data_IF_041008518762
#
_entry.id   IF_041008518762
#
_cell.length_a   1.000
_cell.length_b   1.000
_cell.length_c   1.000
_cell.angle_alpha   90.00
_cell.angle_beta   90.00
_cell.angle_gamma   90.00
#
_symmetry.space_group_name_H-M   'P 1'
#
loop_
_entity.id
_entity.type
_entity.pdbx_description
1 polymer ?
#
# COMPACT_ATOMS: atom_id res chain seq x y z
N UNK A 1 25.80 6.19 5.17
CA UNK A 1 27.13 5.27 5.45
C UNK A 1 26.59 4.07 5.92
N UNK A 2 26.46 4.23 7.61
CA UNK A 2 26.04 2.87 8.28
C UNK A 2 25.03 1.59 7.69
N UNK A 3 24.20 1.74 6.72
CA UNK A 3 23.63 1.07 6.20
C UNK A 3 24.22 0.24 4.73
N UNK A 4 25.72 0.82 4.23
CA UNK A 4 26.36 0.54 2.84
C UNK A 4 27.58 -0.29 4.01
N UNK A 5 27.75 -0.60 5.10
CA UNK A 5 28.95 -1.25 5.49
C UNK A 5 30.01 0.39 5.70
N UNK A 6 30.17 1.13 5.55
CA UNK A 6 31.06 2.09 5.92
C UNK A 6 32.23 2.29 5.34
N UNK A 7 33.57 2.62 6.08
CA UNK A 7 34.69 2.43 5.55
C UNK A 7 35.32 1.14 5.73
N UNK A 8 34.85 0.04 5.80
CA UNK A 8 34.94 -1.17 5.63
C UNK A 8 34.53 -1.65 4.22
N UNK A 9 33.62 -0.95 3.79
CA UNK A 9 32.99 -1.61 2.51
C UNK A 9 33.15 -0.61 0.89
N UNK A 10 34.67 -0.24 0.80
CA UNK A 10 34.44 1.32 -0.05
C UNK A 10 34.14 0.94 -1.46
N UNK A 11 33.34 -0.07 -1.64
CA UNK A 11 33.16 -0.76 -2.98
C UNK A 11 31.27 0.40 -3.16
N UNK A 12 30.61 0.37 -2.57
CA UNK A 12 29.29 1.59 -2.22
C UNK A 12 29.55 2.86 -1.78
N UNK A 13 29.46 3.36 -2.56
CA UNK A 13 29.32 5.52 -2.32
C UNK A 13 28.00 5.51 -1.77
N UNK A 14 28.09 6.04 -0.91
CA UNK A 14 26.79 6.37 -0.09
C UNK A 14 26.00 7.40 -1.11
N UNK A 15 26.59 8.51 -1.63
CA UNK A 15 26.56 9.58 -2.58
C UNK A 15 25.76 8.88 -3.98
N UNK A 16 25.81 7.96 -4.10
CA UNK A 16 25.03 6.97 -5.16
C UNK A 16 23.45 6.60 -4.69
N UNK A 17 23.67 6.47 -3.41
CA UNK A 17 22.09 6.36 -3.43
C UNK A 17 21.40 7.71 -3.38
N UNK A 18 21.87 8.64 -2.92
CA UNK A 18 21.43 10.31 -3.08
C UNK A 18 20.97 10.79 -4.81
N UNK A 19 21.90 9.91 -5.39
CA UNK A 19 21.90 11.17 -6.49
C UNK A 19 21.12 10.18 -7.72
N UNK A 20 21.11 8.69 -7.48
CA UNK A 20 19.91 7.73 -7.99
C UNK A 20 18.25 8.10 -7.75
N UNK A 21 18.44 8.78 -6.15
CA UNK A 21 16.74 9.47 -5.87
C UNK A 21 16.57 10.52 -6.29
N UNK A 22 17.59 11.49 -6.64
CA UNK A 22 17.84 12.55 -7.24
C UNK A 22 17.03 12.21 -8.49
N UNK A 23 17.69 11.74 -9.32
CA UNK A 23 17.69 11.17 -11.11
C UNK A 23 16.29 10.44 -11.01
N UNK A 24 15.55 9.90 -10.19
CA UNK A 24 14.51 9.52 -10.02
C UNK A 24 13.55 10.71 -10.13
N UNK A 25 13.64 11.08 -9.27
CA UNK A 25 12.54 12.46 -8.94
C UNK A 25 12.61 13.27 -9.82
N UNK A 26 13.76 13.42 -10.51
CA UNK A 26 13.65 14.59 -12.12
C UNK A 26 13.20 13.84 -12.95
N UNK A 27 13.19 12.58 -13.44
CA UNK A 27 12.61 11.53 -14.21
C UNK A 27 10.79 11.37 -13.69
N UNK A 28 10.88 11.38 -13.15
CA UNK A 28 9.41 11.65 -12.64
C UNK A 28 8.53 12.54 -12.67
N UNK A 29 9.13 14.15 -12.92
CA UNK A 29 8.96 15.18 -12.97
C UNK A 29 8.86 15.48 -14.60
N UNK A 30 9.34 14.47 -15.43
CA UNK A 30 9.60 15.04 -17.17
C UNK A 30 7.96 14.87 -17.29
N UNK A 31 8.12 16.25 -18.17
CA UNK A 31 6.82 16.75 -19.14
C UNK A 31 7.01 15.78 -21.02
N UNK A 32 7.46 14.91 -21.26
CA UNK A 32 7.40 14.10 -22.23
C UNK A 32 5.99 13.93 -22.67
N UNK A 33 5.33 13.26 -22.12
CA UNK A 33 4.05 12.97 -22.36
C UNK A 33 3.01 14.44 -21.81
N UNK A 34 2.69 15.40 -22.84
CA UNK A 34 1.43 15.81 -22.82
C UNK A 34 0.20 15.77 -22.20
N UNK A 35 -0.40 14.75 -22.95
CA UNK A 35 -1.73 14.30 -22.44
C UNK A 35 -1.62 12.72 -21.41
N UNK A 36 -2.01 13.39 -20.26
CA UNK A 36 -2.26 12.36 -19.22
C UNK A 36 -3.67 12.65 -18.73
N UNK A 37 -4.48 11.32 -18.46
CA UNK A 37 -5.60 11.37 -17.59
C UNK A 37 -5.06 12.17 -16.33
N UNK A 38 -5.49 13.22 -15.86
CA UNK A 38 -5.66 13.98 -14.31
C UNK A 38 -5.96 13.05 -13.16
N UNK A 39 -7.19 11.99 -13.68
CA UNK A 39 -7.50 11.13 -12.60
C UNK A 39 -6.61 9.41 -12.74
N UNK A 40 -5.36 9.85 -13.09
CA UNK A 40 -3.91 8.69 -13.15
C UNK A 40 -4.45 7.52 -13.78
N UNK A 41 -5.87 7.64 -14.81
CA UNK A 41 -6.22 6.58 -15.19
C UNK A 41 -6.02 5.98 -16.38
N UNK A 42 -4.59 5.60 -17.18
CA UNK A 42 -3.80 5.38 -18.25
C UNK A 42 -3.93 3.87 -18.94
N UNK A 43 -4.92 3.78 -19.44
CA UNK A 43 -5.19 2.38 -20.14
C UNK A 43 -4.21 2.05 -21.27
N UNK A 44 -3.11 1.40 -21.05
CA UNK A 44 -2.38 0.68 -22.56
C UNK A 44 -2.69 -0.49 -22.99
N UNK A 45 -2.96 -0.50 -24.59
CA UNK A 45 -2.42 -2.12 -24.59
C UNK A 45 -0.71 -2.35 -24.36
N UNK A 46 -0.27 -3.80 -24.68
CA UNK A 46 0.79 -4.77 -24.56
C UNK A 46 1.54 -3.80 -25.90
N UNK A 47 1.17 -3.52 -26.76
CA UNK A 47 2.06 -3.29 -28.05
C UNK A 47 2.10 -1.57 -27.84
N UNK A 48 1.26 -0.74 -27.20
CA UNK A 48 1.38 0.53 -27.03
C UNK A 48 2.56 0.50 -25.90
N UNK A 49 2.85 -0.19 -24.93
CA UNK A 49 3.49 0.17 -23.91
C UNK A 49 5.26 -0.54 -24.37
N UNK A 50 4.98 -1.01 -25.63
CA UNK A 50 6.22 -2.10 -25.97
C UNK A 50 7.11 -1.09 -26.84
N UNK A 51 5.82 -0.64 -28.01
CA UNK A 51 6.52 0.47 -29.18
C UNK A 51 6.55 1.90 -28.59
N UNK A 52 5.53 2.18 -27.84
CA UNK A 52 5.76 3.89 -27.79
C UNK A 52 6.60 4.54 -26.50
N UNK A 53 6.87 3.00 -25.34
CA UNK A 53 7.77 3.43 -24.04
C UNK A 53 8.77 3.03 -23.97
N UNK A 54 8.88 1.66 -25.11
CA UNK A 54 10.14 1.16 -25.22
C UNK A 54 10.43 0.17 -23.70
N UNK A 55 9.43 -0.56 -23.40
CA UNK A 55 9.62 -1.31 -22.23
C UNK A 55 8.80 -2.41 -22.64
N UNK A 56 10.28 -3.83 -22.59
CA UNK A 56 9.67 -5.29 -22.61
C UNK A 56 8.67 -5.74 -21.91
N UNK A 57 7.40 -5.05 -22.10
CA UNK A 57 6.52 -5.65 -20.93
C UNK A 57 6.14 -7.09 -20.81
N UNK A 58 6.16 -8.17 -22.15
CA UNK A 58 6.34 -9.01 -22.52
C UNK A 58 7.08 -9.87 -21.27
N UNK A 59 7.95 -9.49 -21.46
CA UNK A 59 9.21 -9.99 -20.68
C UNK A 59 9.18 -9.96 -19.28
N UNK A 60 9.16 -8.50 -18.93
CA UNK A 60 9.01 -8.36 -17.63
C UNK A 60 8.10 -8.90 -16.92
N UNK A 61 6.61 -9.09 -17.40
CA UNK A 61 4.88 -9.88 -16.51
C UNK A 61 5.86 -11.03 -17.08
N UNK A 62 6.52 -11.99 -17.74
CA UNK A 62 7.09 -13.51 -17.97
C UNK A 62 7.59 -13.30 -16.35
N UNK A 63 8.66 -12.57 -15.74
CA UNK A 63 9.78 -12.66 -15.02
C UNK A 63 8.87 -12.85 -13.29
N UNK A 64 7.67 -11.66 -13.92
CA UNK A 64 7.02 -11.48 -12.19
C UNK A 64 6.11 -12.61 -12.10
N UNK A 65 6.31 -13.88 -13.24
CA UNK A 65 4.96 -15.07 -12.99
C UNK A 65 4.23 -15.24 -13.61
N UNK A 66 3.50 -14.19 -14.80
CA UNK A 66 2.47 -14.36 -15.40
C UNK A 66 2.43 -15.22 -16.67
N UNK A 67 1.68 -16.40 -17.21
CA UNK A 67 1.75 -17.18 -17.61
C UNK A 67 1.48 -16.67 -19.24
N UNK A 68 0.94 -15.64 -18.94
CA UNK A 68 0.47 -14.83 -20.78
C UNK A 68 -0.03 -13.39 -20.34
N UNK A 69 1.19 -12.35 -20.82
CA UNK A 69 0.77 -10.88 -20.81
C UNK A 69 -0.51 -10.26 -20.15
N UNK A 70 -0.55 -9.65 -20.03
CA UNK A 70 -1.96 -8.88 -19.74
C UNK A 70 -2.00 -7.90 -20.63
N UNK A 71 -3.07 -8.16 -21.34
CA UNK A 71 -3.89 -7.48 -22.76
C UNK A 71 -3.68 -6.14 -22.56
N UNK A 72 -3.66 -5.60 -21.41
CA UNK A 72 -3.99 -4.12 -20.99
C UNK A 72 -3.17 -3.69 -20.23
N UNK A 73 -2.74 -2.89 -19.51
CA UNK A 73 -1.91 -2.43 -18.07
C UNK A 73 -2.51 -0.75 -18.10
N UNK A 74 -2.79 -0.46 -16.62
CA UNK A 74 -3.16 1.06 -16.38
C UNK A 74 -1.68 1.93 -15.77
N UNK A 75 -0.91 2.78 -16.57
CA UNK A 75 0.03 3.13 -16.60
C UNK A 75 -0.58 4.76 -15.30
N UNK A 76 -0.29 4.83 -14.21
CA UNK A 76 -0.29 6.00 -13.32
C UNK A 76 -0.15 7.17 -14.16
N UNK A 77 1.35 7.88 -14.50
CA UNK A 77 1.64 8.63 -15.28
C UNK A 77 2.51 8.10 -16.36
N UNK A 78 2.03 8.65 -17.34
CA UNK A 78 2.93 8.32 -19.01
C UNK A 78 4.39 8.75 -18.91
N UNK A 79 4.93 10.13 -18.61
CA UNK A 79 5.67 10.64 -18.62
C UNK A 79 6.53 10.41 -17.65
N UNK A 80 6.27 9.91 -16.24
CA UNK A 80 7.17 9.78 -15.46
C UNK A 80 7.49 7.84 -15.62
N UNK A 81 6.78 7.03 -16.54
CA UNK A 81 6.82 6.31 -16.86
C UNK A 81 7.95 6.19 -17.48
N UNK A 82 7.86 6.52 -19.13
CA UNK A 82 8.54 6.99 -20.00
C UNK A 82 9.93 7.05 -19.93
N UNK A 83 10.19 8.16 -18.90
CA UNK A 83 11.34 9.02 -18.64
C UNK A 83 12.46 7.73 -17.53
N UNK A 84 11.19 7.46 -16.80
CA UNK A 84 12.16 6.19 -15.52
C UNK A 84 12.63 5.19 -16.72
N UNK A 85 11.74 4.66 -17.69
CA UNK A 85 12.98 3.75 -18.30
C UNK A 85 13.76 3.92 -19.17
N UNK A 86 13.92 5.09 -19.60
CA UNK A 86 15.03 5.49 -20.20
C UNK A 86 16.06 5.95 -19.59
N UNK A 87 16.10 5.76 -17.99
CA UNK A 87 16.64 6.41 -17.23
C UNK A 87 17.27 4.72 -16.53
N UNK A 88 16.21 4.13 -16.65
CA UNK A 88 16.71 2.70 -15.98
C UNK A 88 17.61 1.92 -17.03
N UNK A 89 17.17 1.61 -18.24
CA UNK A 89 17.66 1.17 -19.37
C UNK A 89 19.45 1.65 -19.13
N UNK A 90 19.26 2.96 -19.52
CA UNK A 90 20.84 3.70 -19.29
C UNK A 90 21.67 3.35 -18.33
N UNK A 91 21.06 3.11 -17.03
CA UNK A 91 22.11 3.06 -15.87
C UNK A 91 21.93 1.81 -15.09
N UNK A 92 20.87 0.62 -15.17
CA UNK A 92 21.01 -0.41 -14.43
C UNK A 92 21.87 -0.96 -14.09
N UNK A 93 23.00 -1.17 -15.46
CA UNK A 93 24.08 -2.05 -15.26
C UNK A 93 25.72 -1.06 -14.18
N UNK A 94 25.25 -0.12 -13.97
CA UNK A 94 26.48 0.83 -13.29
C UNK A 94 26.45 0.50 -11.74
N UNK A 95 27.66 0.87 -11.02
CA UNK A 95 27.99 1.02 -10.15
C UNK A 95 27.01 1.54 -8.82
N UNK A 96 27.04 2.65 -9.80
CA UNK A 96 25.96 4.21 -8.91
C UNK A 96 24.37 3.39 -8.78
N UNK A 97 24.19 2.48 -9.49
CA UNK A 97 22.79 1.99 -9.63
C UNK A 97 22.46 0.81 -9.11
N UNK A 98 23.79 0.23 -8.85
CA UNK A 98 23.54 -1.20 -7.54
C UNK A 98 24.29 -0.66 -6.72
N UNK A 99 24.58 0.46 -6.21
CA UNK A 99 24.31 0.22 -5.06
C UNK A 99 23.12 0.80 -4.64
N UNK A 100 22.40 1.76 -5.20
CA UNK A 100 20.91 2.19 -4.89
C UNK A 100 20.36 0.91 -4.62
N UNK A 101 20.72 -0.53 -5.69
CA UNK A 101 19.61 -1.33 -5.53
C UNK A 101 20.11 -2.19 -3.93
N UNK A 102 20.99 -2.17 -3.64
CA UNK A 102 21.65 -2.48 -2.78
C UNK A 102 20.30 -2.19 -1.41
N UNK A 103 20.92 -0.73 -1.28
CA UNK A 103 20.17 0.32 -0.53
C UNK A 103 19.20 -0.21 -0.19
N UNK A 104 18.42 -0.33 -1.05
CA UNK A 104 16.79 -0.80 -1.18
C UNK A 104 16.18 -1.84 -0.55
N UNK A 105 17.41 -2.88 -0.54
CA UNK A 105 17.32 -3.93 0.06
C UNK A 105 17.70 -3.91 1.96
N UNK A 106 18.66 -3.17 1.63
CA UNK A 106 19.56 -3.05 3.50
C UNK A 106 17.96 -2.14 3.71
N UNK A 107 17.66 -1.26 3.56
CA UNK A 107 16.65 -0.38 4.24
C UNK A 107 15.51 -0.85 4.68
N UNK A 108 14.84 -1.78 4.25
CA UNK A 108 14.11 -2.60 4.35
C UNK A 108 14.38 -4.10 5.42
N UNK A 109 15.30 -4.64 5.00
CA UNK A 109 16.17 -5.53 5.88
C UNK A 109 16.49 -5.27 7.33
N UNK A 110 16.89 -3.98 7.72
CA UNK A 110 17.47 -3.59 8.82
C UNK A 110 16.66 -3.28 10.14
N UNK A 111 14.89 -3.23 9.42
CA UNK A 111 13.87 -3.28 10.07
C UNK A 111 13.38 -4.11 10.85
N UNK A 112 14.19 -5.70 10.56
CA UNK A 112 13.41 -7.12 10.90
C UNK A 112 14.72 -7.25 11.24
N UNK A 113 15.60 -6.86 11.95
CA UNK A 113 16.71 -7.34 12.90
C UNK A 113 17.12 -6.27 14.01
N UNK A 114 16.89 -6.33 15.48
CA UNK A 114 16.70 -5.56 16.64
C UNK A 114 18.00 -4.46 16.66
N UNK A 115 19.26 -5.21 16.53
CA UNK A 115 20.70 -4.18 16.63
C UNK A 115 20.75 -3.67 15.51
N UNK A 116 20.17 -3.54 14.00
CA UNK A 116 20.23 -2.75 12.96
C UNK A 116 18.58 -1.76 13.10
N UNK A 117 17.64 -2.05 13.65
CA UNK A 117 16.61 -1.58 13.60
C UNK A 117 17.44 0.28 13.84
N UNK A 118 18.12 0.34 14.85
CA UNK A 118 18.73 1.52 15.10
C UNK A 118 19.68 2.62 14.21
N UNK A 119 19.79 1.84 13.17
CA UNK A 119 20.14 2.77 11.69
C UNK A 119 19.18 3.22 11.34
N UNK A 120 18.35 2.85 11.34
CA UNK A 120 17.02 3.07 10.42
C UNK A 120 15.93 3.96 11.38
N UNK A 121 15.92 3.66 12.53
CA UNK A 121 15.35 4.47 13.67
C UNK A 121 16.28 6.44 13.66
N UNK A 122 17.66 5.83 13.50
CA UNK A 122 18.24 7.58 13.65
C UNK A 122 18.26 8.09 12.66
N UNK A 123 17.96 7.78 11.42
CA UNK A 123 17.64 8.06 10.00
C UNK A 123 15.76 8.69 10.24
N UNK A 124 15.17 7.78 9.42
CA UNK A 124 13.98 8.34 9.26
C UNK A 124 13.14 7.95 10.36
N UNK A 125 13.52 8.00 11.55
CA UNK A 125 12.61 8.01 13.11
C UNK A 125 12.79 9.45 13.58
N UNK A 126 14.12 9.92 14.02
CA UNK A 126 14.56 10.54 14.77
C UNK A 126 14.78 12.13 13.62
N UNK A 127 15.94 11.78 13.13
CA UNK A 127 16.02 12.77 11.96
C UNK A 127 15.19 13.65 10.84
N UNK A 128 14.20 12.49 10.30
CA UNK A 128 13.50 12.72 9.27
C UNK A 128 12.07 13.27 9.80
N UNK A 129 11.82 12.11 11.10
CA UNK A 129 9.99 12.05 11.52
C UNK A 129 10.20 12.87 12.96
N UNK A 130 11.59 13.22 13.22
CA UNK A 130 11.47 13.69 14.97
C UNK A 130 11.14 12.71 15.85
N UNK A 131 11.24 11.67 15.87
CA UNK A 131 10.69 10.49 16.98
C UNK A 131 11.78 10.76 17.96
N UNK A 132 11.62 11.26 19.21
CA UNK A 132 12.65 11.18 20.35
C UNK A 132 12.74 9.84 21.14
N UNK A 133 12.24 8.82 20.67
CA UNK A 133 12.03 7.29 21.36
C UNK A 133 11.93 6.44 19.97
N UNK A 134 12.49 5.29 19.91
CA UNK A 134 12.33 4.13 19.04
C UNK A 134 11.42 3.44 19.47
N UNK A 135 10.55 2.81 18.76
CA UNK A 135 9.16 1.60 19.46
C UNK A 135 9.76 0.47 20.27
N UNK A 136 9.20 0.24 21.40
CA UNK A 136 9.88 -1.04 22.10
C UNK A 136 9.77 -2.10 21.09
N UNK A 137 11.07 -2.96 21.37
CA UNK A 137 10.67 -4.26 20.39
C UNK A 137 9.67 -5.45 21.41
N UNK A 138 9.27 -5.64 21.95
CA UNK A 138 7.76 -6.49 22.79
C UNK A 138 6.33 -5.75 21.63
N UNK A 139 6.62 -4.51 21.35
CA UNK A 139 5.42 -3.80 20.78
C UNK A 139 5.50 -3.90 19.21
N UNK A 140 7.24 -3.73 18.75
CA UNK A 140 7.08 -4.00 17.33
C UNK A 140 6.70 -5.05 16.19
N UNK A 141 6.93 -6.06 17.24
CA UNK A 141 6.82 -7.72 16.13
C UNK A 141 5.11 -7.34 15.86
N UNK A 142 4.44 -6.66 16.07
CA UNK A 142 2.82 -6.23 15.59
C UNK A 142 2.91 -6.25 14.33
N UNK A 143 3.66 -5.55 13.81
CA UNK A 143 3.59 -5.15 12.02
C UNK A 143 4.21 -6.33 11.37
N UNK A 144 5.15 -7.40 11.96
CA UNK A 144 4.88 -8.71 11.37
C UNK A 144 4.01 -9.71 11.36
N UNK A 145 3.12 -9.34 12.19
CA UNK A 145 1.87 -10.07 12.90
C UNK A 145 0.92 -10.00 12.27
N UNK A 146 0.45 -8.70 11.99
CA UNK A 146 -0.37 -7.94 11.59
C UNK A 146 -0.62 -7.99 9.87
N UNK A 147 0.63 -7.76 9.26
CA UNK A 147 1.16 -8.43 8.01
C UNK A 147 0.41 -9.70 7.41
N UNK A 148 0.77 -10.90 8.74
CA UNK A 148 0.73 -12.29 8.39
C UNK A 148 -0.46 -13.07 8.70
N UNK A 149 -1.04 -12.28 9.99
CA UNK A 149 -2.09 -12.85 10.38
C UNK A 149 -3.77 -11.73 11.21
N UNK A 150 -3.63 -10.85 9.55
CA UNK A 150 -4.76 -10.01 9.51
C UNK A 150 -6.14 -10.21 10.19
N UNK A 151 -6.20 -11.84 9.92
CA UNK A 151 -7.87 -12.35 10.36
C UNK A 151 -7.97 -12.40 11.63
N UNK A 152 -6.58 -13.55 12.45
CA UNK A 152 -6.61 -13.94 13.23
C UNK A 152 -6.52 -13.04 14.40
N UNK A 153 -5.70 -12.06 14.35
CA UNK A 153 -5.95 -10.88 15.24
C UNK A 153 -7.16 -9.63 15.36
N UNK A 154 -7.71 -9.97 14.33
CA UNK A 154 -8.86 -9.16 13.98
C UNK A 154 -9.88 -9.51 14.81
N UNK A 155 -10.31 -11.25 14.08
CA UNK A 155 -11.22 -12.16 15.59
C UNK A 155 -11.31 -11.84 17.06
N UNK A 156 -9.79 -12.61 17.17
CA UNK A 156 -9.14 -12.09 18.67
C UNK A 156 -9.30 -10.88 19.20
N UNK A 157 -9.33 -9.32 18.38
CA UNK A 157 -9.64 -8.16 19.08
C UNK A 157 -11.15 -8.09 19.28
N UNK A 158 -11.98 -9.06 18.49
CA UNK A 158 -13.65 -8.66 18.80
C UNK A 158 -13.73 -9.45 19.85
N UNK A 159 -13.72 -10.72 19.82
CA UNK A 159 -14.01 -11.43 21.22
C UNK A 159 -13.30 -11.18 22.31
N UNK A 160 -12.04 -9.88 22.79
CA UNK A 160 -12.02 -9.55 23.80
C UNK A 160 -12.76 -7.85 24.17
N UNK A 161 -13.11 -7.27 22.63
CA UNK A 161 -13.43 -6.16 23.00
C UNK A 161 -14.79 -5.17 22.24
N UNK A 162 -15.56 -6.77 21.60
CA UNK A 162 -16.58 -6.25 21.36
C UNK A 162 -17.60 -5.83 22.32
N UNK A 163 -18.50 -4.72 22.12
CA UNK A 163 -19.69 -4.00 22.74
C UNK A 163 -20.37 -4.18 22.05
N UNK A 164 -21.42 -4.86 21.54
CA UNK A 164 -22.73 -4.99 20.79
C UNK A 164 -23.56 -3.83 21.06
N UNK A 165 -23.72 -2.64 22.03
CA UNK A 165 -24.24 -1.64 22.57
C UNK A 165 -23.51 -0.57 21.46
N UNK A 166 -22.26 -0.31 21.48
CA UNK A 166 -21.87 0.84 20.62
C UNK A 166 -21.89 0.11 19.09
N UNK A 167 -22.04 -0.52 18.72
CA UNK A 167 -21.25 -1.19 17.28
C UNK A 167 -22.96 -0.87 17.45
N UNK A 168 -24.33 -1.33 17.94
CA UNK A 168 -25.90 -0.88 17.38
C UNK A 168 -26.04 0.12 17.25
N UNK A 169 -25.52 1.63 18.27
CA UNK A 169 -25.37 2.21 17.97
C UNK A 169 -24.86 3.04 17.29
N UNK A 170 -23.61 3.25 16.84
CA UNK A 170 -22.94 3.55 15.49
C UNK A 170 -23.49 3.70 14.26
N UNK A 171 -24.14 2.00 13.89
CA UNK A 171 -24.87 1.93 12.75
C UNK A 171 -26.10 2.68 12.72
N UNK A 172 -26.59 2.41 14.13
CA UNK A 172 -27.31 3.67 13.86
C UNK A 172 -27.67 4.89 13.58
N UNK A 173 -26.35 5.84 14.17
CA UNK A 173 -25.99 6.92 13.66
C UNK A 173 -25.42 7.13 12.26
N UNK A 174 -24.69 5.99 12.16
CA UNK A 174 -24.85 6.06 10.63
C UNK A 174 -25.51 6.33 9.56
N UNK A 175 -26.51 5.36 9.93
CA UNK A 175 -27.92 5.58 8.90
C UNK A 175 -28.86 7.24 9.22
N UNK A 176 -28.62 7.20 10.17
CA UNK A 176 -29.06 8.25 10.79
C UNK A 176 -28.44 9.65 9.70
N UNK A 177 -27.30 9.68 9.91
CA UNK A 177 -26.25 10.75 9.07
C UNK A 177 -26.56 10.53 7.73
N UNK A 178 -26.72 9.23 6.96
CA UNK A 178 -26.49 9.32 5.82
C UNK A 178 -28.31 9.44 5.44
N UNK A 179 -29.41 9.46 5.99
CA UNK A 179 -30.50 9.84 5.79
C UNK A 179 -30.87 11.62 6.10
N UNK A 180 -30.10 11.91 6.96
CA UNK A 180 -29.63 13.32 7.09
C UNK A 180 -29.26 14.19 5.91
N UNK A 181 -28.19 13.42 5.06
CA UNK A 181 -27.48 13.77 3.73
C UNK A 181 -28.15 13.57 2.43
N UNK A 182 -28.82 12.72 2.47
CA UNK A 182 -29.77 12.36 1.89
C UNK A 182 -31.03 13.46 1.76
N UNK A 183 -31.59 14.10 2.50
CA UNK A 183 -32.66 15.26 2.67
C UNK A 183 -31.49 16.24 2.30
N UNK A 184 -30.27 16.43 2.88
CA UNK A 184 -29.72 17.85 2.31
C UNK A 184 -29.65 18.08 0.81
N UNK A 185 -29.33 16.87 -0.24
CA UNK A 185 -29.08 16.55 -1.51
C UNK A 185 -30.04 16.87 -2.20
N UNK A 186 -31.27 16.46 -1.24
CA UNK A 186 -32.79 16.37 -2.08
C UNK A 186 -32.82 18.56 -2.29
N UNK A 187 -32.61 19.01 -1.13
CA UNK A 187 -33.16 20.47 -0.77
C UNK A 187 -31.90 21.04 -1.69
N UNK A 188 -31.10 20.76 -1.80
CA UNK A 188 -29.88 21.16 -3.06
C UNK A 188 -30.32 21.98 -3.81
N UNK A 189 -29.91 23.40 -4.25
CA UNK A 189 -30.60 24.32 -5.16
C UNK A 189 -29.56 24.43 -6.73
N UNK A 190 -28.15 24.10 -5.75
CA UNK A 190 -26.96 23.98 -6.86
C UNK A 190 -26.71 23.34 -7.52
N UNK A 191 -26.72 22.36 -7.04
CA UNK A 191 -26.63 21.05 -7.98
C UNK A 191 -27.80 20.51 -9.25
N UNK A 192 -27.35 20.22 -10.74
CA UNK A 192 -28.28 19.66 -11.79
C UNK A 192 -29.10 18.91 -11.21
N UNK A 193 -30.29 18.79 -11.66
CA UNK A 193 -31.10 17.00 -11.43
C UNK A 193 -30.69 16.08 -11.76
N UNK A 194 -29.74 15.99 -12.75
CA UNK A 194 -28.89 14.90 -13.38
C UNK A 194 -27.67 14.54 -12.34
N UNK A 195 -26.95 15.29 -12.07
CA UNK A 195 -25.87 15.01 -10.76
C UNK A 195 -26.48 14.77 -9.62
N UNK A 196 -27.99 15.83 -9.09
CA UNK A 196 -28.11 15.13 -8.03
C UNK A 196 -28.98 13.50 -7.85
N UNK A 197 -29.77 12.86 -8.84
CA UNK A 197 -30.08 11.66 -8.87
C UNK A 197 -28.38 10.94 -9.04
N UNK A 198 -27.23 11.45 -9.61
CA UNK A 198 -26.39 10.27 -9.64
C UNK A 198 -25.65 10.73 -8.12
N UNK A 199 -25.81 11.59 -7.33
CA UNK A 199 -25.34 11.78 -5.86
C UNK A 199 -26.31 10.43 -4.93
N UNK A 200 -27.43 11.15 -5.71
CA UNK A 200 -28.50 9.98 -4.63
C UNK A 200 -28.36 8.48 -4.88
N UNK A 201 -27.95 8.26 -5.90
CA UNK A 201 -28.15 6.64 -6.25
C UNK A 201 -26.65 6.30 -5.53
N UNK A 202 -25.41 6.98 -5.35
CA UNK A 202 -24.58 6.61 -5.23
C UNK A 202 -24.82 6.63 -3.17
N UNK A 203 -25.40 7.75 -2.48
CA UNK A 203 -25.78 7.43 -1.16
C UNK A 203 -26.18 6.14 -1.20
N UNK A 204 -27.45 6.08 -1.33
CA UNK A 204 -28.54 4.99 -1.73
C UNK A 204 -27.90 3.20 -1.79
N UNK A 205 -26.77 3.19 -2.52
CA UNK A 205 -25.60 2.15 -2.63
C UNK A 205 -24.53 2.48 -1.54
N UNK A 206 -24.47 3.21 -0.85
CA UNK A 206 -23.09 3.81 0.17
C UNK A 206 -23.25 1.75 1.01
N UNK A 207 -22.64 1.47 1.40
CA UNK A 207 -22.28 0.45 2.39
C UNK A 207 -21.49 0.68 3.54
N UNK A 208 -21.91 0.58 4.65
CA UNK A 208 -20.98 0.55 5.82
C UNK A 208 -20.62 -0.18 7.08
N UNK A 209 -19.63 -0.68 7.03
CA UNK A 209 -19.09 -1.94 7.82
C UNK A 209 -18.65 -1.04 9.20
N UNK A 210 -19.13 -1.51 10.56
CA UNK A 210 -19.08 -0.98 11.85
C UNK A 210 -18.31 -2.05 12.75
N UNK A 211 -17.69 -2.03 13.32
CA UNK A 211 -17.05 -2.71 14.16
C UNK A 211 -15.79 -3.66 12.71
N UNK A 212 -16.45 -4.64 12.29
CA UNK A 212 -15.61 -5.99 11.83
C UNK A 212 -16.05 -6.38 10.53
N UNK A 213 -15.57 -6.62 9.58
CA UNK A 213 -16.53 -7.16 8.02
C UNK A 213 -17.13 -8.54 9.04
N UNK A 214 -18.04 -9.11 8.59
CA UNK A 214 -18.83 -10.34 8.56
C UNK A 214 -18.02 -11.16 8.31
N UNK A 215 -16.99 -11.50 6.99
CA UNK A 215 -16.37 -12.47 6.48
C UNK A 215 -15.13 -12.19 6.20
N UNK A 216 -14.32 -12.43 6.83
CA UNK A 216 -12.62 -11.92 6.20
C UNK A 216 -12.04 -13.50 5.78
N UNK A 217 -10.72 -13.31 4.82
CA UNK A 217 -10.35 -14.37 4.58
C UNK A 217 -9.51 -14.64 5.40
N UNK A 218 -9.29 -16.31 5.14
CA UNK A 218 -8.16 -16.63 6.13
C UNK A 218 -6.81 -16.31 5.63
N UNK A 219 -6.05 -16.12 7.04
CA UNK A 219 -4.89 -16.14 6.97
C UNK A 219 -3.77 -17.38 5.94
N UNK A 220 -3.23 -17.02 5.13
CA UNK A 220 -2.22 -17.79 5.06
C UNK A 220 -1.59 -18.97 5.80
N UNK A 221 -1.43 -20.08 5.67
CA UNK A 221 -0.19 -20.47 6.73
C UNK A 221 0.87 -20.99 5.36
N UNK A 222 1.95 -20.32 5.78
CA UNK A 222 3.24 -20.29 5.01
C UNK A 222 4.14 -20.80 6.06
N UNK A 223 5.64 -21.34 5.58
CA UNK A 223 6.23 -21.81 6.24
C UNK A 223 7.43 -20.85 6.86
N UNK A 224 6.61 -20.59 7.94
CA UNK A 224 7.43 -19.08 9.06
C UNK A 224 8.59 -20.19 9.50
N UNK A 225 9.41 -19.19 9.67
CA UNK A 225 10.66 -19.90 11.29
C UNK A 225 10.26 -18.73 12.30
N UNK A 226 10.93 -19.32 13.91
CA UNK A 226 11.14 -18.60 14.00
C UNK A 226 11.88 -17.56 14.70
N UNK A 227 12.74 -17.83 13.98
CA UNK A 227 14.27 -16.77 14.35
C UNK A 227 14.97 -15.81 13.42
N UNK A 228 13.81 -15.78 12.12
CA UNK A 228 13.94 -15.58 10.91
C UNK A 228 12.69 -14.11 10.55
N UNK A 229 12.69 -13.15 11.07
CA UNK A 229 11.35 -13.00 10.57
C UNK A 229 11.43 -12.15 9.53
N UNK A 230 12.65 -11.54 8.61
CA UNK A 230 13.17 -11.06 7.44
C UNK A 230 12.78 -11.83 6.47
N UNK A 231 13.23 -12.88 6.90
CA UNK A 231 12.42 -14.13 5.80
C UNK A 231 11.00 -14.65 5.71
N UNK A 232 10.35 -14.69 6.78
CA UNK A 232 9.07 -14.87 7.30
C UNK A 232 8.22 -13.51 6.12
N UNK A 233 8.96 -12.64 6.37
CA UNK A 233 8.21 -11.22 5.27
C UNK A 233 8.94 -11.54 3.73
N UNK A 234 9.60 -12.27 3.53
CA UNK A 234 9.87 -12.49 2.23
C UNK A 234 9.39 -13.74 1.82
N UNK A 235 8.56 -14.53 2.73
CA UNK A 235 8.00 -15.30 2.47
C UNK A 235 6.13 -14.94 2.06
N UNK A 236 6.06 -14.22 2.77
CA UNK A 236 4.50 -13.59 2.91
C UNK A 236 4.68 -12.96 1.19
N UNK A 237 5.83 -11.69 1.24
CA UNK A 237 5.88 -11.00 0.09
C UNK A 237 5.38 -12.11 -1.03
N UNK A 238 6.30 -12.90 -1.47
CA UNK A 238 6.01 -13.82 -2.39
C UNK A 238 4.96 -14.55 -2.70
N UNK A 239 4.08 -15.01 -1.66
CA UNK A 239 3.03 -15.50 -1.66
C UNK A 239 1.97 -14.52 -1.99
N UNK A 240 2.02 -13.29 -1.68
CA UNK A 240 1.22 -12.14 -2.10
C UNK A 240 1.22 -11.66 -3.60
N UNK A 241 2.40 -11.97 -4.09
CA UNK A 241 2.78 -11.31 -5.37
C UNK A 241 2.13 -12.56 -5.95
N UNK A 242 2.19 -13.81 -6.08
CA UNK A 242 1.59 -15.21 -6.24
C UNK A 242 0.08 -14.44 -7.02
N UNK A 243 -0.29 -14.68 -5.66
CA UNK A 243 -2.20 -13.92 -4.95
C UNK A 243 -2.65 -12.86 -6.16
N UNK A 244 -1.59 -12.01 -6.18
CA UNK A 244 -2.27 -10.56 -7.15
C UNK A 244 -2.26 -11.33 -8.44
N UNK A 245 -1.36 -12.04 -9.12
CA UNK A 245 -1.29 -12.43 -10.44
C UNK A 245 -2.40 -13.42 -10.40
N UNK A 246 -2.70 -14.37 -9.49
CA UNK A 246 -4.02 -15.31 -9.92
C UNK A 246 -5.37 -14.70 -10.12
N UNK A 247 -5.08 -13.38 -9.24
CA UNK A 247 -6.39 -12.75 -9.38
C UNK A 247 -6.98 -11.67 -10.60
N UNK A 248 -5.70 -11.93 -11.72
CA UNK A 248 -5.90 -11.49 -13.32
C UNK A 248 -7.03 -12.07 -13.80
N UNK A 249 -7.76 -11.07 -14.14
CA UNK A 249 -9.23 -11.41 -14.75
C UNK A 249 -10.40 -11.49 -14.03
N UNK A 250 -9.99 -11.59 -12.57
CA UNK A 250 -11.41 -12.51 -11.60
C UNK A 250 -11.61 -10.95 -10.39
N UNK A 251 -12.14 -11.35 -9.72
CA UNK A 251 -12.88 -10.40 -8.76
C UNK A 251 -12.00 -10.06 -7.74
N UNK A 252 -11.62 -8.79 -7.38
CA UNK A 252 -11.15 -7.96 -6.46
C UNK A 252 -11.44 -9.06 -4.87
N UNK A 253 -10.60 -9.64 -4.04
CA UNK A 253 -10.54 -10.20 -2.95
C UNK A 253 -9.62 -8.44 -2.11
N UNK A 254 -9.85 -9.13 -1.03
CA UNK A 254 -9.03 -8.89 0.18
C UNK A 254 -7.91 -9.12 0.75
N UNK A 255 -6.88 -8.39 0.12
CA UNK A 255 -5.69 -8.94 0.78
C UNK A 255 -4.94 -7.24 1.03
N UNK A 256 -4.54 -7.65 2.77
CA UNK A 256 -3.84 -6.59 3.21
C UNK A 256 -2.58 -6.36 2.27
N UNK A 257 -2.43 -4.86 2.26
CA UNK A 257 -1.20 -4.50 1.67
C UNK A 257 0.01 -3.66 3.01
N UNK A 258 0.74 -4.39 2.65
CA UNK A 258 1.97 -3.37 3.18
C UNK A 258 2.79 -2.57 2.95
N UNK A 259 2.69 -1.66 3.77
CA UNK A 259 3.45 -0.15 3.20
C UNK A 259 4.57 -0.02 3.89
N UNK A 260 5.41 -0.51 3.00
CA UNK A 260 6.96 -1.42 3.22
C UNK A 260 7.90 0.67 3.80
N UNK A 261 7.49 1.51 3.29
CA UNK A 261 7.84 2.86 3.91
C UNK A 261 7.51 2.80 4.90
N UNK A 262 6.17 3.38 5.43
CA UNK A 262 6.02 3.69 7.11
C UNK A 262 5.41 2.09 7.69
N UNK A 263 5.66 1.64 7.20
CA UNK A 263 4.92 0.18 8.25
C UNK A 263 3.79 0.59 9.06
N UNK A 264 2.75 1.09 8.36
CA UNK A 264 1.70 1.54 8.22
C UNK A 264 0.06 0.63 7.74
N UNK A 265 -0.54 -0.08 9.17
CA UNK A 265 -1.21 -1.14 8.86
C UNK A 265 -2.44 -0.47 8.26
N UNK A 266 -2.70 -1.08 6.81
CA UNK A 266 -3.81 -0.71 6.15
C UNK A 266 -4.58 -1.61 5.89
N UNK A 267 -5.86 -1.58 6.05
CA UNK A 267 -7.04 -2.53 6.08
C UNK A 267 -8.46 -2.37 6.92
N UNK A 268 -8.70 -3.27 6.69
CA UNK A 268 -10.33 -3.48 7.10
C UNK A 268 -10.00 -4.14 8.30
N UNK A 269 -9.32 -4.01 8.96
CA UNK A 269 -8.95 -5.07 10.58
C UNK A 269 -10.16 -3.87 12.08
N UNK A 270 -10.48 -4.38 12.46
CA UNK A 270 -11.27 -4.22 13.44
C UNK A 270 -10.46 -3.56 14.91
N UNK A 271 -9.18 -3.98 14.84
CA UNK A 271 -7.88 -3.72 15.91
C UNK A 271 -7.36 -2.07 15.37
N UNK A 272 -8.35 -1.05 14.33
CA UNK A 272 -7.07 -0.02 13.83
C UNK A 272 -8.42 1.05 14.41
N UNK A 273 -7.37 1.75 15.16
CA UNK A 273 -7.99 3.58 15.59
C UNK A 273 -7.82 4.51 14.13
N UNK A 274 -8.67 3.81 13.32
CA UNK A 274 -8.99 5.12 12.29
C UNK A 274 -10.17 4.63 11.59
N UNK A 275 -10.78 5.60 10.71
CA UNK A 275 -11.91 5.40 9.95
C UNK A 275 -11.79 5.74 8.33
N UNK A 276 -12.02 4.96 7.52
CA UNK A 276 -11.92 5.19 5.80
C UNK A 276 -12.90 5.06 5.11
N UNK A 277 -13.12 5.89 4.09
CA UNK A 277 -13.75 5.36 2.53
C UNK A 277 -12.97 4.73 1.47
N UNK A 278 -13.73 4.09 1.12
CA UNK A 278 -13.43 2.97 -0.38
C UNK A 278 -13.84 3.77 -1.44
N UNK A 279 -13.74 4.52 -2.42
CA UNK A 279 -14.48 4.78 -3.29
C UNK A 279 -14.45 3.89 -4.49
N UNK A 280 -13.81 2.38 -4.32
CA UNK A 280 -14.17 1.68 -5.73
C UNK A 280 -14.86 0.80 -5.22
N UNK A 281 -15.80 0.60 -3.90
CA UNK A 281 -16.84 -0.13 -3.67
C UNK A 281 -17.45 0.71 -3.30
N UNK A 282 -17.26 1.91 -2.75
CA UNK A 282 -18.39 3.07 -2.49
C UNK A 282 -18.98 2.78 -1.16
N UNK A 283 -18.04 2.22 -0.43
CA UNK A 283 -17.87 1.76 1.59
C UNK A 283 -17.56 2.62 2.33
N UNK A 284 -17.64 2.56 3.33
CA UNK A 284 -16.73 3.22 4.86
C UNK A 284 -17.05 1.98 5.96
N UNK A 285 -15.94 2.15 6.27
CA UNK A 285 -15.48 1.47 7.22
C UNK A 285 -15.39 2.43 8.64
N UNK A 286 -15.45 1.72 9.36
CA UNK A 286 -15.35 2.17 11.50
C UNK A 286 -14.87 0.80 11.70
N UNK A 287 -13.47 0.60 12.34
CA UNK A 287 -13.56 -0.24 12.99
C UNK A 287 -13.63 -0.03 14.34
N UNK A 288 -13.73 -1.33 15.29
CA UNK A 288 -14.00 -1.42 16.35
C UNK A 288 -13.22 -0.77 17.18
N UNK A 289 -11.93 -0.95 17.18
CA UNK A 289 -11.16 -0.16 18.03
C UNK A 289 -11.26 1.50 17.81
N UNK A 290 -12.10 1.78 16.77
CA UNK A 290 -12.59 3.15 16.53
C UNK A 290 -13.72 3.59 17.44
N UNK A 291 -14.33 2.97 17.92
CA UNK A 291 -15.24 2.93 18.87
C UNK A 291 -14.98 2.93 20.45
N UNK A 292 -14.36 3.86 20.85
CA UNK A 292 -13.78 4.13 21.96
C UNK A 292 -13.76 5.58 22.77
N UNK A 293 -13.97 6.23 23.42
CA UNK A 293 -13.61 7.27 23.94
C UNK A 293 -12.04 7.59 23.84
N UNK A 294 -12.36 9.18 22.98
CA UNK A 294 -10.67 10.18 22.98
C UNK A 294 -10.02 9.87 24.28
#
# INVERSE_FOLDING_TARGET
DACLGGAKHNKFNPQDVWDVEYELLMAMGCGEVKNENANYYNPLTLSEVENDYHFDLTEFTKKLGYKTPPKRVIISSLSAFKCIVKLVEKNWNTDKWRTYWIFMWFKQMIRFQEEWRDIYFDFYGKYVEGQTVKMPIDTYSIFGLSFSFNTFLTEQYVNHKRNPTYVNYVKQLVEDLKQVFIRRVNRNTWLSPSTKKAALRKLEKLYVVVGSPDKMRNDPVLDYTNDNPWHNMLTLAKWKHKKFIELEGKSVIDIPQIDWNKFKLVGTQAYMVNAYYRPTSNSIYVPLAYLQKP
#
